data_IF_732850679677
#
_entry.id   IF_732850679677
#
_cell.length_a   1.000
_cell.length_b   1.000
_cell.length_c   1.000
_cell.angle_alpha   90.00
_cell.angle_beta   90.00
_cell.angle_gamma   90.00
#
_symmetry.space_group_name_H-M   'P 1'
#
loop_
_entity.id
_entity.type
_entity.pdbx_description
1 polymer ?
#
# COMPACT_ATOMS: atom_id res chain seq x y z
N UNK A 1 -17.24 -2.45 6.84
CA UNK A 1 -16.93 -2.66 8.70
C UNK A 1 -17.92 -3.56 9.05
N UNK A 2 -18.09 -4.84 9.47
CA UNK A 2 -18.97 -5.07 9.98
C UNK A 2 -19.31 -5.40 11.74
N UNK A 3 -20.16 -5.07 12.48
CA UNK A 3 -20.73 -4.76 13.71
C UNK A 3 -19.19 -5.52 14.82
N UNK A 4 -19.36 -6.99 14.45
CA UNK A 4 -18.30 -7.87 15.14
C UNK A 4 -17.02 -7.66 15.05
N UNK A 5 -15.93 -6.93 13.70
CA UNK A 5 -14.76 -6.24 13.70
C UNK A 5 -14.91 -5.44 14.33
N UNK A 6 -15.80 -4.33 14.40
CA UNK A 6 -15.72 -3.25 15.20
C UNK A 6 -15.68 -3.66 16.64
N UNK A 7 -16.16 -4.56 17.51
CA UNK A 7 -15.93 -5.11 18.59
C UNK A 7 -14.64 -6.35 19.06
N UNK A 8 -14.71 -6.65 17.97
CA UNK A 8 -12.72 -7.30 18.25
C UNK A 8 -11.81 -6.23 17.89
N UNK A 9 -11.97 -4.96 17.61
CA UNK A 9 -11.04 -4.40 17.21
C UNK A 9 -11.21 -2.81 18.38
N UNK A 10 -12.50 -3.36 19.34
CA UNK A 10 -12.65 -2.32 20.42
C UNK A 10 -11.69 -3.07 21.54
N UNK A 11 -11.92 -4.04 21.96
CA UNK A 11 -11.38 -5.53 22.78
C UNK A 11 -10.35 -5.13 22.13
N UNK A 12 -9.40 -5.47 21.57
CA UNK A 12 -8.20 -5.12 21.34
C UNK A 12 -7.53 -3.70 21.89
N UNK A 13 -8.12 -2.65 21.93
CA UNK A 13 -7.08 -1.33 22.09
C UNK A 13 -8.52 -0.83 22.99
N UNK A 14 -9.14 -1.65 23.97
CA UNK A 14 -10.12 -0.81 25.15
C UNK A 14 -8.64 0.22 25.74
N UNK A 15 -8.14 -0.59 26.91
CA UNK A 15 -7.53 -0.32 27.50
C UNK A 15 -6.06 0.69 27.46
N UNK A 16 -5.70 0.64 26.28
CA UNK A 16 -5.15 2.16 26.04
C UNK A 16 -5.60 3.07 25.51
N UNK A 17 -7.06 3.16 25.55
CA UNK A 17 -7.86 4.28 24.78
C UNK A 17 -8.70 4.57 26.27
N UNK A 18 -8.86 4.00 26.67
CA UNK A 18 -9.73 4.53 28.18
C UNK A 18 -9.45 5.23 28.85
N UNK A 19 -9.73 6.64 29.39
CA UNK A 19 -9.18 7.39 30.08
C UNK A 19 -9.64 7.22 32.05
N UNK A 20 -9.27 7.75 32.67
CA UNK A 20 -9.44 8.40 33.92
C UNK A 20 -10.88 9.16 33.81
N UNK A 21 -11.83 8.49 34.73
CA UNK A 21 -12.99 9.81 35.59
C UNK A 21 -12.37 10.44 36.34
N UNK A 22 -12.69 11.81 36.18
CA UNK A 22 -12.40 12.92 37.41
C UNK A 22 -13.34 12.90 38.36
N UNK A 23 -13.43 13.42 39.67
CA UNK A 23 -14.54 13.74 40.58
C UNK A 23 -14.95 15.03 39.60
N UNK A 24 -14.72 16.06 38.66
CA UNK A 24 -15.18 16.87 38.51
C UNK A 24 -15.60 16.34 36.55
N UNK A 25 -15.65 15.66 35.95
CA UNK A 25 -16.05 14.97 34.26
C UNK A 25 -15.69 13.40 34.61
N UNK A 26 -16.93 12.41 33.70
CA UNK A 26 -16.62 11.38 33.20
C UNK A 26 -15.46 11.49 31.69
N UNK A 27 -14.91 10.51 32.16
CA UNK A 27 -13.64 10.39 30.91
C UNK A 27 -15.01 9.58 29.76
N UNK A 28 -15.05 10.37 28.24
CA UNK A 28 -15.30 9.63 27.46
C UNK A 28 -14.90 8.41 27.09
N UNK A 29 -16.10 7.46 26.69
CA UNK A 29 -16.09 5.93 26.71
C UNK A 29 -15.30 5.65 25.78
N UNK A 30 -14.20 4.20 25.75
CA UNK A 30 -13.61 3.50 24.41
C UNK A 30 -14.27 3.36 23.85
N UNK A 31 -15.65 3.16 23.31
CA UNK A 31 -16.54 2.66 22.43
C UNK A 31 -16.72 4.10 21.17
N UNK A 32 -16.95 5.00 22.19
CA UNK A 32 -17.60 6.49 21.87
C UNK A 32 -16.17 7.03 21.34
N UNK A 33 -14.74 6.46 21.73
CA UNK A 33 -13.27 7.41 20.69
C UNK A 33 -13.13 6.69 19.65
N UNK A 34 -13.51 5.72 19.56
CA UNK A 34 -13.62 4.67 18.35
C UNK A 34 -14.38 4.93 17.38
N UNK A 35 -15.54 5.25 17.63
CA UNK A 35 -16.81 5.86 16.47
C UNK A 35 -16.21 6.90 16.16
N UNK A 36 -16.14 7.79 16.93
CA UNK A 36 -15.79 9.58 16.40
C UNK A 36 -14.57 8.96 15.73
N UNK A 37 -13.23 8.45 15.43
CA UNK A 37 -12.39 8.17 15.17
C UNK A 37 -12.51 7.66 13.51
N UNK A 38 -13.40 6.36 13.94
CA UNK A 38 -13.74 5.99 12.76
C UNK A 38 -15.26 6.12 11.78
N UNK A 39 -15.76 7.54 11.89
CA UNK A 39 -16.60 8.15 11.38
C UNK A 39 -15.57 9.25 10.53
N UNK A 40 -14.64 9.90 11.62
CA UNK A 40 -13.83 10.60 10.38
C UNK A 40 -12.83 9.94 9.63
N UNK A 41 -12.23 9.08 9.71
CA UNK A 41 -12.13 8.10 8.72
C UNK A 41 -12.14 7.79 7.63
N UNK A 42 -13.75 7.26 8.12
CA UNK A 42 -14.56 6.58 7.41
C UNK A 42 -15.71 7.67 6.07
N UNK A 43 -15.88 8.98 6.62
CA UNK A 43 -16.34 9.69 5.80
C UNK A 43 -15.13 11.29 5.29
N UNK A 44 -14.38 11.26 6.21
CA UNK A 44 -13.88 12.21 5.80
C UNK A 44 -14.10 13.98 6.16
N UNK A 45 -15.05 13.75 7.49
CA UNK A 45 -15.61 14.92 7.91
C UNK A 45 -14.60 16.19 8.71
N UNK A 46 -15.46 17.46 8.55
CA UNK A 46 -14.25 17.92 9.50
C UNK A 46 -14.42 18.30 10.63
N UNK A 47 -13.74 18.61 11.58
CA UNK A 47 -13.26 18.59 13.11
C UNK A 47 -14.40 19.38 13.55
N UNK A 48 -15.10 20.70 12.62
CA UNK A 48 -15.79 21.33 12.98
C UNK A 48 -17.73 20.39 13.34
N UNK A 49 -17.59 19.77 11.76
CA UNK A 49 -18.80 18.74 11.97
C UNK A 49 -18.56 17.53 13.38
N UNK A 50 -17.38 16.69 13.05
CA UNK A 50 -17.61 16.06 14.44
C UNK A 50 -17.70 16.64 15.63
N UNK A 51 -17.10 18.28 16.13
CA UNK A 51 -17.82 18.94 17.15
C UNK A 51 -19.06 19.21 17.49
N UNK A 52 -20.01 19.24 16.06
CA UNK A 52 -21.87 19.69 16.33
C UNK A 52 -22.08 18.14 16.34
N UNK A 53 -21.77 17.06 16.09
CA UNK A 53 -21.98 15.79 15.75
C UNK A 53 -22.42 15.24 17.57
N UNK A 54 -21.08 15.43 17.99
CA UNK A 54 -20.52 14.65 19.32
C UNK A 54 -20.56 15.42 20.72
N UNK A 55 -21.02 16.83 19.97
CA UNK A 55 -21.17 17.52 20.92
C UNK A 55 -19.87 17.87 22.50
N UNK A 56 -18.42 17.34 21.87
CA UNK A 56 -17.51 17.68 22.29
C UNK A 56 -16.28 18.45 21.74
N UNK A 57 -15.53 19.13 22.66
CA UNK A 57 -14.81 20.43 21.70
C UNK A 57 -13.82 20.01 21.00
N UNK A 58 -13.73 20.49 19.50
CA UNK A 58 -12.51 20.32 18.80
C UNK A 58 -11.18 20.11 18.79
N UNK A 59 -10.77 20.89 19.99
CA UNK A 59 -9.42 19.91 20.73
C UNK A 59 -9.69 18.79 21.35
N UNK A 60 -10.55 18.34 21.90
CA UNK A 60 -10.57 16.88 22.56
C UNK A 60 -11.20 16.21 21.16
N UNK A 61 -11.65 16.72 19.85
CA UNK A 61 -11.80 15.26 19.44
C UNK A 61 -10.02 14.82 18.29
N UNK A 62 -9.75 15.92 18.25
CA UNK A 62 -8.39 16.17 17.26
C UNK A 62 -7.56 15.04 17.92
N UNK A 63 -7.58 15.06 19.54
CA UNK A 63 -6.33 14.31 20.21
C UNK A 63 -6.96 12.88 20.43
N UNK A 64 -8.20 13.08 20.38
CA UNK A 64 -8.66 11.27 20.36
C UNK A 64 -8.42 10.94 18.93
N UNK A 65 -9.16 11.22 17.95
CA UNK A 65 -8.64 10.99 16.54
C UNK A 65 -7.22 10.35 16.76
N UNK A 66 -6.05 11.45 17.04
CA UNK A 66 -5.05 10.99 16.92
C UNK A 66 -4.16 10.10 17.97
N UNK A 67 -5.19 9.90 19.03
CA UNK A 67 -4.95 8.38 20.28
C UNK A 67 -4.35 7.38 19.53
N UNK A 68 -6.71 6.98 19.02
CA UNK A 68 -6.77 6.15 18.62
C UNK A 68 -6.42 5.47 17.16
N UNK A 69 -5.56 6.68 16.06
CA UNK A 69 -5.17 5.99 15.17
C UNK A 69 -3.36 5.47 15.46
N UNK A 70 -2.83 5.88 16.51
CA UNK A 70 -1.69 5.84 17.26
C UNK A 70 -2.15 4.08 17.65
N UNK A 71 -3.05 4.19 18.29
CA UNK A 71 -3.49 2.60 19.38
C UNK A 71 -3.11 1.64 18.18
N UNK A 72 -4.36 2.10 17.55
CA UNK A 72 -4.64 1.13 16.06
C UNK A 72 -3.71 0.67 15.51
N UNK A 73 -2.18 1.89 14.50
CA UNK A 73 -1.37 1.02 14.32
C UNK A 73 -0.83 -0.13 15.23
N UNK A 74 -0.63 0.20 16.39
CA UNK A 74 0.32 -0.23 17.43
C UNK A 74 0.00 -1.57 17.93
N UNK A 75 -1.02 -1.87 18.03
CA UNK A 75 -2.04 -3.14 17.94
C UNK A 75 -2.06 -3.96 16.98
N UNK A 76 -2.40 -3.23 15.79
CA UNK A 76 -3.02 -4.32 14.76
C UNK A 76 -2.38 -4.76 13.52
N UNK A 77 -1.04 -3.62 14.12
CA UNK A 77 0.23 -3.91 12.81
C UNK A 77 0.47 -5.35 12.80
N UNK A 78 0.86 -5.91 13.84
CA UNK A 78 1.33 -7.22 13.81
C UNK A 78 0.53 -8.66 13.43
N UNK A 79 -0.85 -8.48 13.79
CA UNK A 79 -1.83 -9.28 13.71
C UNK A 79 -2.43 -8.69 11.57
N UNK A 80 -2.32 -7.44 11.24
CA UNK A 80 -2.89 -7.16 10.12
C UNK A 80 -1.81 -7.57 9.14
N UNK A 81 -0.13 -7.01 9.36
CA UNK A 81 0.93 -7.43 8.11
C UNK A 81 2.30 -7.67 9.10
N UNK A 82 1.97 -9.20 9.39
CA UNK A 82 2.98 -9.75 10.66
C UNK A 82 4.56 -9.68 9.23
N UNK A 83 5.30 -10.09 10.16
CA UNK A 83 6.39 -10.49 9.43
C UNK A 83 6.45 -11.46 8.34
N UNK A 84 7.02 -11.27 7.00
CA UNK A 84 6.92 -12.55 6.49
C UNK A 84 7.82 -13.54 6.56
N UNK A 85 7.43 -14.71 6.32
CA UNK A 85 8.07 -16.16 6.77
C UNK A 85 8.38 -16.14 4.42
N UNK A 86 9.22 -17.55 4.33
CA UNK A 86 8.97 -18.00 3.14
C UNK A 86 8.21 -18.78 2.74
N UNK A 87 7.12 -19.33 4.21
CA UNK A 87 5.36 -19.73 3.75
C UNK A 87 4.53 -18.62 3.05
N UNK A 88 5.33 -17.58 3.72
CA UNK A 88 3.68 -16.52 3.74
C UNK A 88 4.71 -16.04 2.07
N UNK A 89 5.49 -16.10 1.92
CA UNK A 89 6.00 -15.74 0.72
C UNK A 89 5.16 -16.54 -0.85
N UNK A 90 5.29 -17.65 -0.29
CA UNK A 90 4.53 -18.91 -1.30
C UNK A 90 3.44 -18.76 -1.66
N UNK A 91 2.20 -18.47 -0.23
CA UNK A 91 1.22 -18.01 -0.13
C UNK A 91 1.04 -16.76 -1.49
N UNK A 92 2.16 -15.98 -1.42
CA UNK A 92 1.80 -14.71 -1.89
C UNK A 92 2.22 -15.00 -3.71
N UNK A 93 3.16 -16.18 -3.89
CA UNK A 93 3.65 -16.40 -5.26
C UNK A 93 2.60 -16.69 -5.39
N UNK A 94 2.03 -18.30 -5.29
CA UNK A 94 0.21 -18.61 -5.47
C UNK A 94 -0.45 -18.03 -5.91
N UNK A 95 -0.48 -16.87 -4.90
CA UNK A 95 -1.86 -15.96 -5.46
C UNK A 95 -1.58 -15.03 -6.98
N UNK A 96 -0.46 -14.37 -7.13
CA UNK A 96 -0.13 -13.96 -8.33
C UNK A 96 -0.17 -15.20 -9.35
N UNK A 97 0.65 -15.92 -9.25
CA UNK A 97 0.58 -17.09 -10.02
C UNK A 97 -0.91 -17.16 -10.51
N UNK A 98 -1.50 -17.64 -9.87
CA UNK A 98 -3.18 -18.03 -9.86
C UNK A 98 -3.80 -16.91 -10.49
N UNK A 99 -4.03 -15.59 -9.93
CA UNK A 99 -5.03 -14.69 -10.22
C UNK A 99 -3.94 -13.76 -11.64
N UNK A 100 -2.91 -13.30 -11.48
CA UNK A 100 -2.30 -12.47 -12.31
C UNK A 100 -1.72 -13.16 -13.46
N UNK A 101 -1.30 -14.46 -13.48
CA UNK A 101 -0.72 -15.25 -14.45
C UNK A 101 1.11 -14.90 -14.24
N UNK A 102 0.90 -14.26 -13.24
CA UNK A 102 2.71 -13.90 -13.09
C UNK A 102 3.38 -15.01 -12.26
N UNK A 103 4.17 -15.95 -12.34
CA UNK A 103 4.50 -16.93 -11.67
C UNK A 103 6.41 -16.30 -10.90
N UNK A 104 6.36 -17.01 -9.86
CA UNK A 104 7.59 -16.19 -9.16
C UNK A 104 7.43 -14.56 -8.74
N UNK A 105 5.84 -14.21 -8.83
CA UNK A 105 5.76 -12.85 -8.36
C UNK A 105 5.38 -12.59 -6.56
N UNK A 106 6.12 -11.97 -6.06
CA UNK A 106 5.78 -12.69 -4.60
C UNK A 106 4.74 -10.77 -3.89
N UNK A 107 4.34 -9.77 -4.90
CA UNK A 107 4.52 -8.90 -4.73
C UNK A 107 4.33 -7.80 -5.61
N UNK A 108 2.93 -6.70 -5.42
CA UNK A 108 2.86 -5.62 -6.82
C UNK A 108 2.85 -4.37 -5.45
N UNK A 109 4.59 -3.34 -6.44
CA UNK A 109 4.77 -2.27 -5.01
C UNK A 109 4.68 -0.69 -6.00
N UNK A 110 3.93 0.08 -5.68
CA UNK A 110 3.67 1.17 -5.36
C UNK A 110 3.65 2.78 -4.61
N UNK A 111 4.32 3.72 -5.09
CA UNK A 111 3.82 4.84 -4.09
C UNK A 111 2.14 5.75 -4.57
N UNK A 112 1.71 6.19 -3.29
CA UNK A 112 0.60 7.06 -3.43
C UNK A 112 0.68 8.27 -3.09
N UNK A 113 0.94 9.72 -3.79
CA UNK A 113 0.66 10.28 -2.86
C UNK A 113 -0.88 10.49 -2.12
N UNK A 114 -0.63 11.04 -0.95
CA UNK A 114 -1.94 11.33 0.17
C UNK A 114 -1.61 13.22 -0.01
N UNK A 115 -3.05 13.79 -0.20
CA UNK A 115 -3.17 15.04 -0.20
C UNK A 115 -2.70 15.38 1.40
N UNK A 116 -2.52 16.54 1.46
CA UNK A 116 -2.92 17.63 2.69
C UNK A 116 -2.86 18.97 2.38
N UNK A 117 -3.29 19.57 3.46
CA UNK A 117 -3.31 20.87 3.64
C UNK A 117 -1.65 21.23 4.37
N UNK A 118 -1.36 22.26 3.26
CA UNK A 118 0.10 22.99 3.50
C UNK A 118 0.27 23.11 4.53
N UNK A 119 1.44 22.13 5.51
CA UNK A 119 1.75 22.00 6.77
C UNK A 119 2.46 23.51 7.28
N UNK A 120 2.57 23.58 8.25
CA UNK A 120 2.90 24.92 8.97
C UNK A 120 4.26 24.45 9.00
N UNK A 121 5.24 25.85 8.57
CA UNK A 121 6.78 25.88 8.68
C UNK A 121 7.60 24.87 7.58
N UNK A 122 6.53 24.48 6.33
CA UNK A 122 7.52 23.21 5.72
C UNK A 122 7.97 24.15 4.40
N UNK A 123 7.74 24.65 4.07
CA UNK A 123 8.22 26.09 3.19
C UNK A 123 7.38 24.78 1.68
N UNK A 124 8.86 24.45 0.83
CA UNK A 124 8.17 23.54 -0.37
C UNK A 124 8.66 21.85 -0.19
N UNK A 125 8.85 21.92 1.15
CA UNK A 125 9.48 19.99 0.96
C UNK A 125 8.70 19.02 0.68
N UNK A 126 7.24 19.29 1.21
CA UNK A 126 5.84 18.32 0.66
C UNK A 126 5.30 18.93 -0.59
N UNK A 127 5.92 19.83 -1.20
CA UNK A 127 4.82 20.83 -2.27
C UNK A 127 5.63 19.92 -3.50
N UNK A 128 4.84 18.82 -4.06
CA UNK A 128 5.02 18.06 -5.28
C UNK A 128 4.85 18.51 -6.44
N UNK A 129 5.44 18.27 -7.26
CA UNK A 129 5.45 18.74 -9.20
C UNK A 129 4.27 19.06 -9.64
N UNK A 130 2.83 18.26 -8.94
CA UNK A 130 1.84 18.67 -9.39
C UNK A 130 1.06 20.02 -8.36
N UNK A 131 1.97 20.66 -7.66
CA UNK A 131 2.01 21.86 -7.40
C UNK A 131 0.75 21.56 -5.94
N UNK A 132 1.28 20.80 -5.64
CA UNK A 132 -0.19 20.44 -3.92
C UNK A 132 1.01 19.56 -3.00
N UNK A 133 0.65 19.85 -1.66
CA UNK A 133 1.23 19.39 -0.72
C UNK A 133 1.07 17.77 -0.31
N UNK A 134 1.76 16.66 -0.01
CA UNK A 134 1.74 15.17 -0.08
C UNK A 134 2.62 14.43 0.63
N UNK A 135 1.93 13.78 1.67
CA UNK A 135 3.19 12.39 1.98
C UNK A 135 3.04 11.89 1.35
N UNK A 136 3.96 10.85 0.48
CA UNK A 136 4.10 9.56 0.39
C UNK A 136 3.77 8.01 0.98
N UNK A 137 3.07 7.30 0.49
CA UNK A 137 2.63 6.06 1.12
C UNK A 137 3.20 5.20 0.08
N UNK A 138 4.40 4.68 0.41
CA UNK A 138 5.07 3.55 -0.60
C UNK A 138 4.30 2.27 0.24
N UNK A 139 3.74 1.53 -0.81
CA UNK A 139 2.89 -0.09 -0.41
C UNK A 139 3.44 -0.82 -0.81
N UNK A 140 3.55 -2.64 -0.47
CA UNK A 140 3.63 -3.63 -1.28
C UNK A 140 2.38 -4.19 -0.76
N UNK A 141 1.61 -5.01 -2.37
CA UNK A 141 0.28 -5.85 -1.56
C UNK A 141 0.74 -7.38 -2.19
N UNK A 142 -0.44 -8.42 -2.06
CA UNK A 142 -0.35 -9.48 -2.32
C UNK A 142 -1.34 -9.31 -3.13
N UNK A 143 -1.57 -10.67 -3.65
CA UNK A 143 -3.23 -10.96 -4.49
C UNK A 143 -4.28 -11.05 -3.88
N UNK A 144 -4.90 -10.53 -2.70
CA UNK A 144 -5.96 -11.10 -2.18
C UNK A 144 -6.26 -8.98 -1.55
N UNK A 145 -5.32 -8.08 -2.18
CA UNK A 145 -5.45 -6.93 -2.30
C UNK A 145 -4.63 -6.23 -0.79
N UNK A 146 -4.21 -7.46 -0.14
CA UNK A 146 -4.05 -7.04 1.81
C UNK A 146 -2.41 -6.20 1.60
N UNK A 147 -2.14 -5.25 2.13
CA UNK A 147 -0.62 -4.73 2.07
C UNK A 147 0.07 -5.78 3.15
N UNK A 148 1.35 -5.90 2.36
CA UNK A 148 2.38 -6.80 2.71
C UNK A 148 3.68 -5.86 3.78
N UNK A 149 3.86 -5.03 2.60
CA UNK A 149 4.33 -3.52 3.42
C UNK A 149 4.19 -2.37 3.42
N UNK A 150 4.63 -1.17 4.26
CA UNK A 150 3.86 -0.29 4.30
C UNK A 150 5.19 0.57 4.59
N UNK A 151 5.35 2.04 3.61
CA UNK A 151 6.13 3.02 4.11
C UNK A 151 5.87 4.40 4.47
N UNK A 152 5.98 5.47 5.09
CA UNK A 152 5.04 6.51 5.18
C UNK A 152 6.37 7.48 6.11
N UNK A 153 5.89 8.63 5.39
CA UNK A 153 6.66 9.56 5.44
C UNK A 153 7.27 10.44 5.05
N UNK A 154 7.72 9.98 3.82
CA UNK A 154 8.88 10.21 2.56
C UNK A 154 8.23 11.78 2.01
N UNK A 155 8.54 12.85 1.96
CA UNK A 155 8.68 14.20 1.07
C UNK A 155 7.77 14.28 -0.40
N UNK A 156 6.96 14.85 -0.41
CA UNK A 156 6.27 14.81 -1.71
C UNK A 156 6.97 15.29 -2.90
N UNK A 157 8.08 15.93 -2.61
CA UNK A 157 8.76 16.26 -3.91
C UNK A 157 9.79 15.01 -4.32
N UNK A 158 9.57 14.08 -3.31
CA UNK A 158 10.92 13.15 -3.69
C UNK A 158 10.25 11.92 -3.99
N UNK A 159 10.85 11.55 -5.54
CA UNK A 159 10.01 10.40 -6.27
C UNK A 159 10.64 9.27 -5.77
N UNK A 160 9.39 8.34 -6.38
CA UNK A 160 9.33 6.96 -5.38
C UNK A 160 10.59 5.89 -5.77
N UNK A 161 11.19 5.84 -6.31
CA UNK A 161 12.61 4.87 -6.55
C UNK A 161 13.56 5.79 -5.61
N UNK A 162 13.82 7.39 -4.99
CA UNK A 162 14.53 7.57 -4.24
C UNK A 162 13.80 7.31 -3.08
N UNK A 163 12.59 7.42 -2.46
CA UNK A 163 11.78 7.26 -1.24
C UNK A 163 12.23 5.44 -0.93
N UNK A 164 11.89 4.31 -2.40
CA UNK A 164 12.15 2.97 -2.14
C UNK A 164 13.62 2.75 -2.10
N UNK A 165 15.12 3.46 -2.50
CA UNK A 165 16.20 3.65 -2.28
C UNK A 165 16.57 3.66 -0.37
N UNK A 166 15.64 4.64 -0.25
CA UNK A 166 16.16 4.84 1.04
C UNK A 166 14.86 4.32 2.33
N UNK A 167 13.85 3.56 1.88
CA UNK A 167 13.21 2.84 2.82
C UNK A 167 13.98 1.49 3.17
N UNK A 168 13.51 1.14 4.38
CA UNK A 168 14.37 -0.12 5.18
C UNK A 168 13.65 -0.89 4.59
N UNK A 169 12.81 -1.70 3.70
CA UNK A 169 12.29 -2.86 3.13
C UNK A 169 13.29 -2.50 1.91
N UNK A 170 13.38 -1.65 0.92
CA UNK A 170 15.08 -1.71 0.01
C UNK A 170 15.75 -2.57 0.76
N UNK A 171 16.67 -1.53 2.07
CA UNK A 171 18.03 -1.98 2.86
C UNK A 171 17.56 -3.45 2.98
N UNK A 172 16.57 -4.22 3.04
CA UNK A 172 16.71 -5.22 3.71
C UNK A 172 16.75 -6.16 2.72
N UNK A 173 15.65 -6.19 0.83
CA UNK A 173 15.91 -6.85 -0.22
C UNK A 173 17.18 -6.83 -0.67
N UNK A 174 18.18 -5.71 -0.65
CA UNK A 174 19.79 -5.33 -0.44
C UNK A 174 20.24 -6.03 0.11
N UNK A 175 20.25 -6.60 1.36
CA UNK A 175 21.10 -7.04 2.62
C UNK A 175 20.09 -9.01 2.87
N UNK A 176 19.44 -8.99 1.99
CA UNK A 176 18.55 -10.95 2.16
C UNK A 176 17.81 -10.84 3.22
N UNK A 177 17.64 -9.97 3.72
CA UNK A 177 16.76 -9.98 5.17
C UNK A 177 15.12 -10.16 5.07
N UNK A 178 14.59 -10.05 3.94
CA UNK A 178 13.49 -10.37 3.74
C UNK A 178 12.64 -12.16 3.66
N UNK A 179 13.89 -12.79 3.96
CA UNK A 179 13.31 -14.33 3.71
C UNK A 179 12.71 -14.99 2.28
N UNK A 180 12.99 -14.43 1.41
CA UNK A 180 12.63 -14.54 -0.01
C UNK A 180 13.06 -15.82 -0.12
N UNK A 181 11.99 -16.29 -0.87
CA UNK A 181 12.52 -17.87 -1.48
C UNK A 181 13.28 -17.92 -2.03
N UNK A 182 14.43 -19.22 -2.20
CA UNK A 182 15.37 -19.45 -3.42
C UNK A 182 14.78 -19.19 -4.92
N UNK A 183 15.76 -18.73 -5.48
CA UNK A 183 15.18 -18.44 -7.09
C UNK A 183 14.77 -20.24 -7.50
N UNK A 184 13.77 -20.14 -8.33
CA UNK A 184 12.84 -21.92 -9.26
C UNK A 184 12.62 -21.24 -10.37
N UNK A 185 12.87 -22.31 -10.79
CA UNK A 185 12.47 -22.64 -12.53
C UNK A 185 11.08 -22.23 -12.31
N UNK A 186 10.68 -21.51 -13.57
CA UNK A 186 9.07 -20.83 -13.97
C UNK A 186 8.33 -21.88 -15.49
N UNK A 187 9.78 -22.67 -15.73
CA UNK A 187 9.31 -23.76 -16.99
C UNK A 187 10.03 -24.68 -16.84
N UNK A 188 9.10 -25.79 -17.64
CA UNK A 188 9.68 -27.35 -17.62
C UNK A 188 10.66 -27.50 -18.61
N UNK A 189 11.36 -26.32 -19.20
CA UNK A 189 12.04 -26.78 -20.59
C UNK A 189 13.27 -26.32 -20.32
N UNK A 190 13.42 -24.74 -19.98
CA UNK A 190 14.64 -23.94 -19.32
C UNK A 190 14.28 -24.32 -17.88
N UNK A 191 14.88 -25.38 -17.40
CA UNK A 191 15.16 -25.18 -16.08
C UNK A 191 16.10 -23.88 -15.13
N UNK A 192 16.89 -23.32 -15.92
CA UNK A 192 17.24 -22.17 -14.99
C UNK A 192 16.27 -21.64 -13.92
N UNK A 193 16.73 -21.24 -12.17
CA UNK A 193 16.12 -20.85 -11.74
C UNK A 193 15.56 -19.14 -12.17
N UNK A 194 14.84 -18.77 -11.56
CA UNK A 194 14.58 -17.57 -11.76
C UNK A 194 14.08 -17.01 -10.39
N UNK A 195 14.55 -15.78 -10.45
CA UNK A 195 14.38 -14.62 -8.63
C UNK A 195 12.64 -14.58 -8.54
N UNK A 196 12.36 -14.56 -7.10
CA UNK A 196 11.15 -14.31 -6.84
C UNK A 196 11.33 -12.66 -7.12
N UNK A 197 10.43 -12.19 -7.55
CA UNK A 197 10.41 -10.89 -7.61
C UNK A 197 9.28 -9.85 -6.99
N UNK A 198 9.42 -8.71 -6.89
CA UNK A 198 8.34 -7.63 -7.00
C UNK A 198 7.86 -6.42 -8.26
N UNK A 199 6.72 -6.89 -8.61
CA UNK A 199 7.01 -6.25 -9.90
C UNK A 199 6.04 -4.21 -9.39
N UNK A 200 6.92 -3.89 -9.93
CA UNK A 200 6.89 -2.31 -9.94
C UNK A 200 6.66 -1.37 -11.30
N UNK A 201 6.27 -0.12 -11.48
CA UNK A 201 5.91 0.38 -12.46
C UNK A 201 7.61 1.05 -13.60
N UNK A 202 7.58 1.75 -13.95
CA UNK A 202 8.78 2.45 -14.47
C UNK A 202 9.70 3.34 -13.75
N UNK A 203 8.70 3.97 -12.65
CA UNK A 203 9.97 4.73 -11.64
C UNK A 203 10.59 3.76 -10.83
N UNK A 204 10.29 2.92 -10.41
CA UNK A 204 11.11 1.48 -9.59
C UNK A 204 12.63 1.11 -10.44
N UNK A 205 13.74 1.26 -10.06
CA UNK A 205 14.85 1.15 -10.84
C UNK A 205 14.91 -0.63 -11.02
N UNK A 206 15.26 -1.39 -12.11
CA UNK A 206 15.39 -2.89 -12.26
C UNK A 206 16.53 -3.38 -11.25
N UNK A 207 16.04 -4.58 -10.64
CA UNK A 207 16.79 -4.95 -9.85
C UNK A 207 16.96 -6.39 -9.86
N UNK A 208 17.68 -7.39 -9.02
CA UNK A 208 17.34 -8.77 -8.72
C UNK A 208 15.98 -9.27 -8.38
N UNK A 209 15.51 -8.55 -7.82
CA UNK A 209 14.18 -8.95 -6.77
C UNK A 209 12.87 -7.59 -7.14
N UNK A 210 13.44 -6.75 -8.18
CA UNK A 210 12.28 -5.94 -8.55
C UNK A 210 12.19 -5.57 -9.94
N UNK A 211 11.39 -5.95 -10.33
CA UNK A 211 10.92 -5.48 -12.12
C UNK A 211 10.08 -4.45 -12.83
N UNK A 212 10.64 -4.29 -13.69
CA UNK A 212 9.52 -3.10 -14.61
C UNK A 212 9.92 -3.32 -15.94
N UNK A 213 8.47 -2.26 -16.37
CA UNK A 213 8.24 -2.80 -18.11
C UNK A 213 9.61 -2.17 -18.73
N UNK A 214 9.45 -2.70 -19.57
CA UNK A 214 10.34 -2.25 -20.99
C UNK A 214 9.32 -0.88 -21.41
N UNK A 215 10.69 0.04 -21.42
CA UNK A 215 10.27 1.60 -21.52
C UNK A 215 10.62 1.52 -23.26
N UNK A 216 9.91 2.54 -23.52
CA UNK A 216 9.96 3.20 -25.45
C UNK A 216 8.80 2.98 -25.61
N UNK A 217 8.49 3.43 -26.91
CA UNK A 217 7.00 3.57 -27.69
C UNK A 217 7.09 2.29 -28.35
N UNK A 218 8.14 1.92 -29.64
CA UNK A 218 8.51 0.81 -30.26
C UNK A 218 9.02 -0.68 -29.75
N UNK A 219 8.00 -0.99 -28.98
CA UNK A 219 8.25 -2.16 -28.43
C UNK A 219 7.97 -3.64 -29.09
N UNK A 220 8.71 -4.54 -29.28
CA UNK A 220 8.45 -6.04 -29.70
C UNK A 220 7.60 -6.35 -29.16
N UNK A 221 6.64 -7.62 -30.11
CA UNK A 221 5.35 -8.12 -29.16
C UNK A 221 5.64 -9.16 -27.85
N UNK A 222 6.51 -9.26 -28.34
CA UNK A 222 7.77 -10.16 -26.81
C UNK A 222 7.53 -9.15 -25.54
N UNK A 223 7.87 -8.09 -25.92
CA UNK A 223 7.83 -6.87 -24.89
C UNK A 223 7.11 -6.49 -24.37
N UNK A 224 5.70 -6.43 -25.39
CA UNK A 224 4.25 -5.76 -25.41
C UNK A 224 3.74 -6.72 -24.21
N UNK A 225 3.82 -7.72 -24.80
CA UNK A 225 2.78 -9.15 -23.72
C UNK A 225 3.59 -9.05 -22.56
N UNK A 226 5.29 -8.68 -21.67
CA UNK A 226 5.71 -8.62 -20.48
C UNK A 226 5.33 -8.00 -20.03
N UNK A 227 5.00 -6.27 -20.64
CA UNK A 227 4.54 -5.10 -20.20
C UNK A 227 3.08 -5.38 -19.71
N UNK A 228 2.40 -6.06 -20.51
CA UNK A 228 0.71 -5.89 -20.58
C UNK A 228 0.67 -7.18 -19.26
N UNK A 229 1.60 -8.18 -19.16
CA UNK A 229 1.79 -8.81 -17.98
C UNK A 229 2.07 -8.49 -16.74
N UNK A 230 2.79 -7.64 -16.97
CA UNK A 230 3.67 -7.04 -15.51
C UNK A 230 2.54 -5.66 -15.39
N UNK A 231 1.37 -5.19 -15.80
CA UNK A 231 0.46 -4.20 -15.64
C UNK A 231 -0.47 -5.20 -15.05
N UNK A 232 -1.00 -6.35 -15.23
CA UNK A 232 -1.99 -7.26 -15.02
C UNK A 232 -1.76 -7.16 -13.45
N UNK A 233 -0.13 -7.82 -13.11
CA UNK A 233 -0.22 -8.13 -11.93
C UNK A 233 0.24 -6.27 -11.03
N UNK A 234 0.59 -5.80 -11.25
CA UNK A 234 0.69 -3.80 -10.78
C UNK A 234 -0.57 -3.61 -10.72
N UNK A 235 -1.97 -3.96 -11.46
CA UNK A 235 -3.06 -3.94 -11.21
C UNK A 235 -3.67 -3.94 -9.58
N UNK A 236 -2.73 -5.36 -9.04
CA UNK A 236 -3.02 -5.40 -7.64
C UNK A 236 -3.22 -4.19 -6.67
N UNK A 237 -1.72 -4.17 -6.96
CA UNK A 237 -1.66 -2.37 -5.72
C UNK A 237 -2.07 -1.45 -6.08
N UNK A 238 -2.59 -1.13 -6.99
CA UNK A 238 -3.66 0.25 -7.87
C UNK A 238 -4.49 0.09 -6.88
N UNK A 239 -5.70 -1.38 -7.37
CA UNK A 239 -6.76 -0.95 -6.86
C UNK A 239 -6.53 -1.54 -5.20
N UNK A 240 -5.38 -2.47 -4.66
CA UNK A 240 -5.67 -2.40 -2.94
C UNK A 240 -5.58 -0.58 -2.64
N UNK A 241 -4.98 0.64 -3.43
CA UNK A 241 -4.90 2.17 -2.70
C UNK A 241 -6.75 2.38 -2.95
N UNK A 242 -7.07 2.14 -4.51
CA UNK A 242 -8.73 2.19 -4.52
C UNK A 242 -9.07 2.02 -3.31
N UNK A 243 -9.43 0.65 -3.10
CA UNK A 243 -10.30 -0.08 -2.19
C UNK A 243 -10.14 0.66 -0.82
N UNK A 244 -9.32 0.43 -0.08
CA UNK A 244 -8.74 1.50 0.78
C UNK A 244 -8.74 3.00 1.01
N UNK A 245 -9.01 3.88 -0.30
CA UNK A 245 -9.78 5.20 -0.17
C UNK A 245 -11.06 5.17 -0.25
N UNK A 246 -11.64 4.53 -0.98
CA UNK A 246 -13.38 4.09 -0.75
C UNK A 246 -13.73 3.87 0.29
N UNK A 247 -13.08 2.91 1.02
CA UNK A 247 -13.63 2.43 1.96
C UNK A 247 -13.19 3.75 3.57
N UNK A 248 -12.04 4.25 3.21
CA UNK A 248 -11.48 5.38 4.15
C UNK A 248 -11.36 6.71 3.63
N UNK A 249 -12.72 7.34 3.76
CA UNK A 249 -12.85 8.26 2.59
C UNK A 249 -12.11 9.82 3.08
N UNK A 250 -11.58 9.73 4.20
CA UNK A 250 -10.46 10.98 4.40
C UNK A 250 -9.40 10.77 3.29
N UNK A 251 -9.08 9.95 2.51
CA UNK A 251 -8.23 10.13 1.44
C UNK A 251 -8.72 10.59 0.21
N UNK A 252 -10.28 11.06 -0.12
CA UNK A 252 -10.84 11.38 -0.92
C UNK A 252 -10.52 12.90 -0.83
N UNK A 253 -9.87 13.89 0.41
CA UNK A 253 -10.10 15.06 0.74
C UNK A 253 -8.22 15.46 1.17
N UNK A 254 -7.88 16.61 1.12
CA UNK A 254 -6.79 16.84 1.71
C UNK A 254 -6.60 16.88 2.92
N UNK A 255 -6.17 16.20 3.65
CA UNK A 255 -5.66 16.11 4.73
C UNK A 255 -5.33 17.40 5.51
N UNK A 256 -6.23 17.99 6.70
CA UNK A 256 -6.06 19.30 7.33
C UNK A 256 -5.30 18.98 8.59
N UNK A 257 -4.38 17.85 8.86
CA UNK A 257 -3.71 18.32 10.02
C UNK A 257 -2.06 18.03 10.15
N UNK A 258 -1.17 18.39 11.19
CA UNK A 258 -0.11 18.06 10.86
C UNK A 258 0.46 17.27 10.19
N UNK A 259 1.84 17.26 10.00
CA UNK A 259 2.43 15.73 9.78
C UNK A 259 2.53 14.61 10.01
N UNK A 260 2.94 14.83 11.75
CA UNK A 260 3.37 13.71 12.31
C UNK A 260 1.28 13.07 13.07
N UNK A 261 0.42 13.65 12.57
CA UNK A 261 -0.55 13.25 12.27
C UNK A 261 -1.24 12.83 11.27
N UNK A 262 -1.12 13.03 9.94
CA UNK A 262 -1.49 12.80 8.83
C UNK A 262 -0.73 10.85 8.66
N UNK A 263 0.29 11.11 9.04
CA UNK A 263 1.03 9.65 9.16
C UNK A 263 0.73 8.85 9.96
N UNK A 264 -0.01 9.00 11.40
CA UNK A 264 -0.71 7.96 12.03
C UNK A 264 -1.94 7.86 11.32
N UNK A 265 -3.17 8.43 10.37
CA UNK A 265 -3.86 8.78 10.16
C UNK A 265 -3.66 7.55 8.96
N UNK A 266 -2.81 7.49 8.16
CA UNK A 266 -2.67 6.93 7.07
C UNK A 266 -2.08 5.29 7.45
N UNK A 267 -1.44 5.13 8.51
CA UNK A 267 -0.92 4.03 9.08
C UNK A 267 -2.09 3.28 9.52
N UNK A 268 -2.71 4.02 10.56
CA UNK A 268 -4.19 3.31 10.36
C UNK A 268 -4.87 2.99 9.65
N UNK A 269 -5.04 3.79 8.54
CA UNK A 269 -5.63 3.20 7.63
C UNK A 269 -5.61 1.84 6.81
N UNK A 270 -3.76 1.94 6.57
CA UNK A 270 -3.85 0.44 6.01
C UNK A 270 -4.00 -0.54 7.03
N UNK A 271 -3.43 -0.43 8.22
CA UNK A 271 -3.68 -1.92 9.23
C UNK A 271 -5.60 -2.13 9.26
N UNK A 272 -6.07 -1.12 9.40
CA UNK A 272 -7.32 -0.97 9.23
C UNK A 272 -7.96 -2.07 7.90
N UNK A 273 -7.65 -1.62 6.95
CA UNK A 273 -7.78 -1.94 5.55
C UNK A 273 -7.24 -3.29 5.13
N UNK A 274 -6.34 -4.17 5.81
CA UNK A 274 -6.12 -5.60 6.02
C UNK A 274 -7.35 -6.06 6.94
N UNK A 275 -7.37 -5.70 8.06
CA UNK A 275 -8.08 -6.13 9.29
C UNK A 275 -9.30 -6.75 9.01
N UNK A 276 -9.62 -5.52 8.05
CA UNK A 276 -11.40 -5.67 7.75
C UNK A 276 -11.74 -6.35 6.38
N UNK A 277 -10.09 -6.29 5.65
CA UNK A 277 -10.22 -7.51 4.30
C UNK A 277 -10.13 -8.69 4.66
N UNK A 278 -9.13 -8.99 5.87
CA UNK A 278 -8.87 -10.39 6.46
C UNK A 278 -10.07 -11.38 6.90
N UNK A 279 -11.01 -10.17 7.49
CA UNK A 279 -11.83 -10.97 8.55
C UNK A 279 -13.36 -10.54 8.39
N UNK A 280 -13.94 -9.48 7.27
CA UNK A 280 -14.74 -9.21 6.72
C UNK A 280 -14.70 -9.67 5.08
N UNK A 281 -13.97 -9.83 4.82
CA UNK A 281 -13.58 -10.16 3.21
C UNK A 281 -13.57 -9.47 1.68
N UNK A 282 -14.25 -9.66 0.95
CA UNK A 282 -14.43 -8.44 -0.33
C UNK A 282 -15.64 -8.26 -0.09
N UNK A 283 -15.72 -6.81 -0.36
CA UNK A 283 -17.38 -6.07 -0.46
C UNK A 283 -17.28 -5.08 -2.03
N UNK A 284 -18.04 -5.35 -2.69
CA UNK A 284 -17.99 -5.18 -4.26
C UNK A 284 -17.82 -3.50 -4.24
N UNK A 285 -18.80 -2.91 -3.00
CA UNK A 285 -19.02 -1.77 -3.12
C UNK A 285 -17.54 -0.73 -3.18
N UNK A 286 -16.99 -1.35 -2.15
CA UNK A 286 -15.20 -0.46 -2.04
C UNK A 286 -14.33 -0.45 -3.48
N UNK A 287 -15.21 -1.13 -4.14
CA UNK A 287 -14.46 -1.02 -6.19
C UNK A 287 -14.80 -0.12 -7.00
N UNK A 288 -16.35 0.48 -6.23
CA UNK A 288 -17.19 1.44 -7.50
C UNK A 288 -16.46 2.48 -7.63
N UNK A 289 -15.70 2.79 -6.75
CA UNK A 289 -14.67 3.94 -7.46
C UNK A 289 -13.17 3.83 -7.56
N UNK A 290 -12.88 3.80 -8.39
CA UNK A 290 -11.25 3.75 -8.55
C UNK A 290 -10.86 5.18 -8.65
N UNK A 291 -10.08 5.18 -7.75
CA UNK A 291 -9.58 6.99 -7.24
C UNK A 291 -8.17 6.62 -8.24
N UNK A 292 -8.07 7.81 -9.47
CA UNK A 292 -6.83 7.62 -10.00
C UNK A 292 -5.85 7.32 -9.32
N UNK A 293 -4.94 6.73 -9.45
CA UNK A 293 -3.50 6.65 -9.15
C UNK A 293 -3.06 7.23 -10.20
N UNK A 294 -1.76 8.46 -9.32
CA UNK A 294 -1.12 9.81 -9.76
C UNK A 294 0.02 8.72 -9.91
N UNK A 295 0.10 8.20 -11.03
CA UNK A 295 1.81 7.75 -11.46
C UNK A 295 2.86 8.66 -11.39
N UNK A 296 4.14 8.57 -10.44
CA UNK A 296 4.73 9.46 -10.10
C UNK A 296 6.05 9.25 -11.34
N UNK A 297 6.37 11.10 -11.55
CA UNK A 297 7.68 10.98 -12.79
C UNK A 297 8.69 10.65 -11.95
N UNK A 298 9.97 10.32 -12.84
CA UNK A 298 11.06 10.25 -12.21
C UNK A 298 12.07 10.32 -13.50
N UNK A 299 13.20 11.04 -13.54
CA UNK A 299 14.44 11.56 -14.31
C UNK A 299 15.68 10.88 -13.52
N UNK A 300 16.41 10.13 -14.26
CA UNK A 300 17.51 9.34 -13.88
C UNK A 300 17.42 8.44 -13.21
N UNK A 301 17.25 7.12 -13.71
CA UNK A 301 17.26 6.02 -13.05
C UNK A 301 18.66 4.99 -13.16
N UNK A 302 19.32 4.18 -12.32
CA UNK A 302 20.44 3.67 -12.69
C UNK A 302 20.38 2.58 -13.85
N UNK A 303 21.43 1.83 -14.90
CA UNK A 303 21.23 0.92 -15.53
C UNK A 303 21.24 -0.74 -14.35
N UNK A 304 20.15 -1.09 -14.41
CA UNK A 304 20.31 -2.58 -13.41
C UNK A 304 21.09 -3.65 -14.09
N UNK A 305 21.58 -4.72 -13.44
CA UNK A 305 22.62 -5.48 -13.24
C UNK A 305 22.15 -6.23 -14.72
N UNK A 306 23.33 -6.96 -15.26
CA UNK A 306 23.15 -8.06 -16.55
C UNK A 306 22.19 -9.18 -15.73
N UNK A 307 22.16 -9.93 -14.84
CA UNK A 307 21.32 -10.60 -14.20
C UNK A 307 19.72 -9.98 -14.26
N UNK A 308 19.70 -8.89 -13.82
CA UNK A 308 18.18 -8.57 -13.60
C UNK A 308 17.29 -8.14 -15.33
N UNK A 309 18.58 -7.94 -16.04
CA UNK A 309 17.89 -7.88 -17.48
C UNK A 309 17.46 -9.19 -17.73
N UNK A 310 18.16 -10.19 -18.34
CA UNK A 310 18.66 -11.38 -18.58
C UNK A 310 17.27 -12.38 -17.70
N UNK A 311 16.98 -12.21 -16.15
CA UNK A 311 15.89 -12.62 -15.91
C UNK A 311 14.33 -12.17 -16.09
N UNK A 312 14.30 -10.96 -16.74
CA UNK A 312 13.45 -10.45 -17.23
C UNK A 312 13.11 -10.61 -18.97
N UNK A 313 13.87 -10.69 -19.65
CA UNK A 313 13.87 -11.57 -20.96
C UNK A 313 13.91 -13.06 -20.81
N UNK A 314 13.61 -13.71 -19.77
CA UNK A 314 13.39 -14.87 -19.76
C UNK A 314 12.03 -15.34 -18.75
N UNK A 315 11.49 -13.94 -18.51
CA UNK A 315 10.06 -13.91 -17.97
C UNK A 315 9.46 -13.62 -19.50
N UNK A 316 9.54 -12.38 -20.04
CA UNK A 316 8.87 -11.86 -21.27
C UNK A 316 9.08 -13.27 -22.11
N UNK A 317 9.97 -14.11 -22.33
CA UNK A 317 10.00 -15.59 -23.40
C UNK A 317 8.84 -16.50 -22.75
N UNK A 318 8.95 -16.58 -21.58
CA UNK A 318 7.96 -17.51 -20.98
C UNK A 318 6.61 -17.20 -21.30
N UNK A 319 6.31 -15.84 -21.36
CA UNK A 319 5.06 -14.95 -21.42
C UNK A 319 4.51 -15.62 -22.78
N UNK A 320 5.74 -15.28 -23.93
CA UNK A 320 5.16 -15.99 -25.53
C UNK A 320 4.93 -17.36 -25.54
N UNK A 321 5.49 -18.49 -24.84
CA UNK A 321 5.76 -19.34 -24.75
C UNK A 321 4.80 -20.33 -24.02
N UNK A 322 5.37 -20.99 -23.08
CA UNK A 322 4.46 -22.12 -22.49
C UNK A 322 3.95 -20.94 -21.20
N UNK A 323 4.10 -19.68 -20.95
CA UNK A 323 3.10 -18.82 -20.09
C UNK A 323 2.01 -17.89 -20.79
N UNK A 324 2.37 -18.46 -22.64
CA UNK A 324 0.96 -18.11 -23.32
C UNK A 324 -0.28 -18.05 -23.01
N UNK A 325 -1.01 -16.88 -22.59
CA UNK A 325 -2.62 -16.92 -22.72
C UNK A 325 -3.27 -16.81 -23.57
N UNK A 326 -4.74 -17.14 -24.59
CA UNK A 326 -4.77 -17.42 -25.42
C UNK A 326 -5.71 -16.01 -25.70
N UNK A 327 -6.10 -15.21 -24.92
CA UNK A 327 -7.01 -13.74 -24.95
C UNK A 327 -5.49 -12.74 -25.21
N UNK A 328 -4.60 -12.86 -24.92
CA UNK A 328 -3.16 -11.69 -24.41
C UNK A 328 -3.11 -11.00 -25.88
N UNK A 329 -3.25 -11.42 -26.98
CA UNK A 329 -2.59 -11.10 -28.19
C UNK A 329 -3.76 -9.94 -28.21
N UNK A 330 -5.02 -9.72 -28.29
CA UNK A 330 -6.25 -8.91 -27.89
C UNK A 330 -6.17 -7.56 -26.97
N UNK A 331 -5.59 -7.50 -26.16
CA UNK A 331 -4.99 -6.79 -24.82
C UNK A 331 -3.93 -6.08 -25.31
N UNK A 332 -3.07 -6.15 -26.58
CA UNK A 332 -1.60 -5.62 -26.95
C UNK A 332 -1.15 -4.55 -27.89
#
# INVERSE_FOLDING_TARGET
MSIKSFDDILHVIKVDITGDSTILRDSISAEEKLVITLRYLATGCSFADLHYGYRLGKSTIIKIVEQVCKVLWSKLKFTSMPEMTTEKWKEVEEGFKKYANFPNCIGAIDGKHIELIQPEHTGSLFYNYKTYFSSVLLAVCDANYCFVYVDVGSYGKTSDSAIFKNSEFFKRIVNNKLNILNPKPITHIDRTPLPHVFVGDEAFGIMSNVMRPYGGTQLTHTKKVFNYRLSRARRYIECTFGIMSNKWRIFHRPIDVNIDFAESIIKACTVLHNYVRMRDGYRYEDTLYVSPLQSIHLENLPRGSLCARTAREKFANYFVNEGKLQWQNNMI
#
